data_IF_569115516360
#
_entry.id   IF_569115516360
#
_cell.length_a   1.000
_cell.length_b   1.000
_cell.length_c   1.000
_cell.angle_alpha   90.00
_cell.angle_beta   90.00
_cell.angle_gamma   90.00
#
_symmetry.space_group_name_H-M   'P 1'
#
loop_
_entity.id
_entity.type
_entity.pdbx_description
1 polymer ?
#
# COMPACT_ATOMS: atom_id res chain seq x y z
N UNK A 1 3.83 11.93 33.23
CA UNK A 1 3.38 10.55 34.31
C UNK A 1 2.74 9.80 34.78
N UNK A 2 1.60 10.11 34.07
CA UNK A 2 0.35 9.21 33.55
C UNK A 2 0.18 7.91 33.14
N UNK A 3 1.34 8.10 31.78
CA UNK A 3 1.83 6.64 31.64
C UNK A 3 2.82 6.40 32.19
N UNK A 4 3.59 6.65 33.07
CA UNK A 4 4.40 5.55 34.50
C UNK A 4 3.27 5.24 34.96
N UNK A 5 2.93 5.57 35.82
CA UNK A 5 1.78 5.42 36.64
C UNK A 5 0.75 4.05 35.86
N UNK A 6 0.20 4.11 35.01
CA UNK A 6 -0.45 3.07 33.83
C UNK A 6 0.59 1.28 33.71
N UNK A 7 2.12 2.24 33.24
CA UNK A 7 3.30 0.83 32.76
C UNK A 7 3.37 -0.07 34.62
N UNK A 8 3.64 0.93 35.26
CA UNK A 8 3.56 0.23 36.54
C UNK A 8 2.75 -0.48 36.88
N UNK A 9 0.73 -0.06 37.00
CA UNK A 9 -0.01 -0.94 37.27
C UNK A 9 -0.58 -2.01 36.73
N UNK A 10 -0.56 -1.74 35.26
CA UNK A 10 -0.45 -2.63 34.10
C UNK A 10 -0.36 -4.38 34.15
N UNK A 11 1.17 -4.16 35.05
CA UNK A 11 1.40 -5.74 35.09
C UNK A 11 0.97 -6.68 35.64
N UNK A 12 -0.07 -5.97 36.81
CA UNK A 12 -0.43 -6.39 38.07
C UNK A 12 -1.71 -7.43 37.52
N UNK A 13 -2.52 -6.51 36.56
CA UNK A 13 -3.84 -6.99 36.00
C UNK A 13 -3.75 -8.38 35.33
N UNK A 14 -4.33 -9.18 35.64
CA UNK A 14 -4.21 -10.90 35.22
C UNK A 14 -5.09 -11.07 33.63
N UNK A 15 -4.02 -10.31 32.53
CA UNK A 15 -4.67 -10.83 31.38
C UNK A 15 -4.71 -11.53 30.66
N UNK A 16 -4.08 -12.85 31.44
CA UNK A 16 -4.12 -14.11 30.81
C UNK A 16 -5.24 -15.06 31.60
N UNK A 17 -6.23 -14.48 31.95
CA UNK A 17 -7.61 -14.89 32.49
C UNK A 17 -8.32 -14.38 31.72
N UNK A 18 -8.43 -13.38 31.27
CA UNK A 18 -9.01 -12.09 30.77
C UNK A 18 -9.33 -12.12 29.15
N UNK A 19 -8.13 -12.23 28.78
CA UNK A 19 -7.65 -12.39 26.96
C UNK A 19 -6.71 -13.86 26.52
N UNK A 20 -7.79 -14.97 26.72
CA UNK A 20 -7.27 -16.08 26.19
C UNK A 20 -7.48 -16.72 24.96
N UNK A 21 -6.57 -17.14 23.90
CA UNK A 21 -6.46 -17.16 22.73
C UNK A 21 -7.57 -18.61 22.52
N UNK A 22 -7.45 -19.76 23.36
CA UNK A 22 -8.30 -20.74 23.38
C UNK A 22 -9.15 -20.58 24.06
N UNK A 23 -9.52 -20.07 24.77
CA UNK A 23 -10.59 -19.60 26.05
C UNK A 23 -11.10 -20.77 26.94
N UNK A 24 -9.92 -21.00 27.36
CA UNK A 24 -9.20 -22.05 28.97
C UNK A 24 -8.23 -21.11 29.67
N UNK A 25 -8.82 -21.54 31.27
CA UNK A 25 -7.74 -20.76 32.31
C UNK A 25 -6.33 -20.98 31.84
N UNK A 26 -5.53 -20.09 31.49
CA UNK A 26 -4.18 -20.51 31.17
C UNK A 26 -3.27 -19.87 32.61
N UNK A 27 -3.16 -21.26 33.44
CA UNK A 27 -2.51 -20.68 34.82
C UNK A 27 -1.09 -21.31 34.25
N UNK A 28 -0.32 -20.20 34.43
CA UNK A 28 0.94 -19.21 33.73
C UNK A 28 2.17 -19.95 35.21
N UNK A 29 2.54 -21.15 34.95
CA UNK A 29 3.38 -21.96 35.45
C UNK A 29 4.60 -21.16 35.41
N UNK A 30 4.64 -20.67 36.76
CA UNK A 30 6.04 -19.36 36.73
C UNK A 30 6.86 -19.86 37.30
N UNK A 31 7.94 -20.66 36.37
CA UNK A 31 9.06 -21.27 36.74
C UNK A 31 9.88 -20.03 36.90
N UNK A 32 10.31 -20.62 38.38
CA UNK A 32 11.25 -20.05 38.97
C UNK A 32 12.91 -19.61 38.54
N UNK A 33 13.14 -20.80 38.25
CA UNK A 33 14.11 -20.95 37.70
C UNK A 33 14.36 -19.66 36.00
N UNK A 34 13.83 -19.78 35.46
CA UNK A 34 14.01 -18.68 34.22
C UNK A 34 13.57 -17.77 34.54
N UNK A 35 12.28 -17.10 35.38
CA UNK A 35 12.15 -15.83 35.67
C UNK A 35 13.55 -15.67 36.60
N UNK A 36 14.04 -15.99 37.64
CA UNK A 36 15.28 -15.78 38.08
C UNK A 36 16.39 -15.65 37.38
N UNK A 37 16.37 -16.44 36.68
CA UNK A 37 17.75 -16.68 35.80
C UNK A 37 17.82 -15.00 34.58
N UNK A 38 16.44 -14.72 34.23
CA UNK A 38 16.22 -14.17 32.89
C UNK A 38 16.04 -12.48 33.72
N UNK A 39 15.83 -12.61 35.20
CA UNK A 39 16.18 -10.81 35.51
C UNK A 39 17.36 -10.45 36.23
N UNK A 40 18.10 -11.69 36.48
CA UNK A 40 19.70 -11.28 36.66
C UNK A 40 20.68 -10.97 35.36
N UNK A 41 19.99 -11.74 33.89
CA UNK A 41 20.68 -11.66 32.80
C UNK A 41 20.25 -9.74 32.68
N UNK A 42 18.81 -9.73 32.65
CA UNK A 42 18.77 -8.29 32.13
C UNK A 42 19.25 -7.39 33.22
N UNK A 43 19.23 -7.25 34.18
CA UNK A 43 20.40 -6.36 35.43
C UNK A 43 21.47 -6.48 34.97
N UNK A 44 22.26 -7.54 34.51
CA UNK A 44 23.67 -7.73 34.31
C UNK A 44 23.62 -6.80 33.07
N UNK A 45 22.89 -7.09 31.85
CA UNK A 45 23.16 -6.43 31.10
C UNK A 45 22.79 -4.74 30.89
N UNK A 46 21.91 -4.29 31.86
CA UNK A 46 21.65 -3.30 32.01
C UNK A 46 23.24 -2.20 33.00
N UNK A 47 23.72 -2.89 33.35
CA UNK A 47 24.89 -2.89 33.94
C UNK A 47 25.84 -2.55 33.27
N UNK A 48 26.20 -3.42 32.23
CA UNK A 48 26.94 -3.53 31.18
C UNK A 48 27.12 -2.43 30.49
N UNK A 49 25.75 -2.01 30.08
CA UNK A 49 25.67 -0.83 29.18
C UNK A 49 25.94 0.62 29.75
N UNK A 50 25.22 0.55 30.95
CA UNK A 50 25.40 1.60 31.61
C UNK A 50 26.55 1.99 32.02
N UNK A 51 27.52 1.07 32.52
CA UNK A 51 29.14 1.04 32.20
C UNK A 51 29.86 0.95 31.03
N UNK A 52 29.38 0.98 29.77
CA UNK A 52 29.73 1.35 28.77
C UNK A 52 29.36 2.61 27.78
N UNK A 53 28.44 3.36 28.20
CA UNK A 53 27.69 4.64 27.68
C UNK A 53 27.62 5.71 29.22
N UNK A 54 28.87 5.17 29.92
CA UNK A 54 28.11 6.28 31.58
C UNK A 54 29.32 7.64 31.35
N UNK A 55 30.25 7.61 30.26
CA UNK A 55 31.12 8.49 29.66
C UNK A 55 30.70 9.63 28.59
N UNK A 56 31.23 10.76 28.72
CA UNK A 56 31.13 11.82 27.51
C UNK A 56 31.55 11.38 26.70
N UNK A 57 33.44 10.52 26.40
CA UNK A 57 33.53 9.48 25.30
C UNK A 57 33.72 8.15 25.88
N UNK A 58 33.15 7.20 25.19
CA UNK A 58 32.96 6.41 24.72
C UNK A 58 33.99 5.37 23.90
N UNK A 59 35.63 5.48 24.79
CA UNK A 59 36.08 4.29 24.09
C UNK A 59 36.36 2.70 23.82
N UNK A 60 35.49 2.45 24.95
CA UNK A 60 35.33 1.04 24.77
C UNK A 60 34.39 0.66 23.96
N UNK A 61 32.86 1.68 23.83
CA UNK A 61 32.25 1.17 22.88
C UNK A 61 32.91 1.44 21.53
N UNK A 62 33.79 2.48 20.97
CA UNK A 62 34.60 2.48 19.88
C UNK A 62 35.56 1.65 19.29
N UNK A 63 36.31 1.45 20.49
CA UNK A 63 36.82 -0.09 20.60
C UNK A 63 36.45 -1.28 19.62
N UNK A 64 34.98 -1.44 20.64
CA UNK A 64 34.79 -2.77 19.83
C UNK A 64 34.01 -2.60 18.89
N UNK A 65 33.69 -1.19 18.32
CA UNK A 65 33.48 -0.78 16.86
C UNK A 65 34.34 -1.34 16.15
N UNK A 66 35.94 -0.73 16.59
CA UNK A 66 36.91 -1.03 15.66
C UNK A 66 37.04 -2.70 15.42
N UNK A 67 37.26 -2.99 16.20
CA UNK A 67 37.56 -4.66 16.11
C UNK A 67 36.30 -5.33 15.47
N UNK A 68 35.27 -5.07 15.93
CA UNK A 68 33.80 -5.85 14.74
C UNK A 68 32.82 -5.01 13.99
N UNK A 69 34.54 -4.41 12.96
CA UNK A 69 34.02 -2.70 11.80
C UNK A 69 32.74 -3.62 11.16
N UNK A 70 32.62 -5.09 10.57
CA UNK A 70 31.83 -5.67 9.61
C UNK A 70 30.68 -5.49 10.41
N UNK A 71 30.21 -6.43 11.37
CA UNK A 71 29.35 -6.35 12.53
C UNK A 71 28.90 -5.16 12.56
N UNK A 72 29.81 -3.84 13.55
CA UNK A 72 29.20 -2.93 13.84
C UNK A 72 28.20 -1.88 12.41
N UNK A 73 29.17 -2.01 10.75
CA UNK A 73 28.50 -1.95 9.82
C UNK A 73 27.20 -2.20 9.50
N UNK A 74 26.80 -3.74 9.46
CA UNK A 74 26.07 -4.30 9.40
C UNK A 74 24.74 -4.16 10.38
N UNK A 75 24.55 -3.70 11.55
CA UNK A 75 23.85 -3.27 12.35
C UNK A 75 23.64 -2.02 12.28
N UNK A 76 24.55 -1.56 12.72
CA UNK A 76 24.44 0.13 12.00
C UNK A 76 23.24 0.62 10.73
N UNK A 77 23.83 -0.39 9.45
CA UNK A 77 22.51 -0.13 8.41
C UNK A 77 21.45 -1.68 8.59
N UNK A 78 20.90 -1.51 9.59
CA UNK A 78 19.81 -1.89 9.86
C UNK A 78 19.77 -3.55 9.03
N UNK A 79 21.25 -4.35 8.75
CA UNK A 79 21.75 -5.46 8.34
C UNK A 79 21.20 -5.12 6.90
N UNK A 80 21.37 -4.36 6.35
CA UNK A 80 20.66 -3.95 4.61
C UNK A 80 19.53 -4.46 4.50
N UNK A 81 18.21 -4.87 5.17
CA UNK A 81 16.87 -5.08 5.34
C UNK A 81 16.72 -3.70 4.12
N UNK A 82 16.62 -2.34 4.94
CA UNK A 82 16.42 -1.11 3.89
C UNK A 82 16.48 -0.95 2.35
N UNK A 83 17.85 -1.39 2.31
CA UNK A 83 18.07 -1.21 0.84
C UNK A 83 17.82 -2.60 -0.33
N UNK A 84 17.71 -3.87 0.48
CA UNK A 84 16.91 -4.92 0.01
C UNK A 84 15.27 -4.44 -0.76
N UNK A 85 14.61 -4.28 0.57
CA UNK A 85 13.17 -3.78 0.34
C UNK A 85 13.52 -2.81 -1.01
N UNK A 86 14.33 -1.54 -0.91
CA UNK A 86 14.25 -0.79 -1.95
C UNK A 86 14.85 -0.99 -2.85
N UNK A 87 15.75 -1.78 -3.47
CA UNK A 87 16.21 -2.55 -4.23
C UNK A 87 14.49 -3.09 -5.43
N UNK A 88 13.80 -4.22 -4.10
CA UNK A 88 13.06 -5.26 -5.14
C UNK A 88 11.67 -4.38 -5.34
N UNK A 89 11.80 -3.00 -4.48
CA UNK A 89 10.16 -2.53 -5.05
C UNK A 89 10.95 -1.49 -6.02
N UNK A 90 11.81 -0.70 -6.27
CA UNK A 90 12.36 0.11 -7.50
C UNK A 90 12.90 -0.60 -8.58
N UNK A 91 13.69 -1.16 -8.29
CA UNK A 91 14.48 -2.45 -9.51
C UNK A 91 13.23 -3.22 -10.37
N UNK A 92 12.69 -4.05 -9.35
CA UNK A 92 11.77 -4.80 -9.97
C UNK A 92 10.44 -4.32 -10.11
N UNK A 93 9.66 -4.66 -9.68
CA UNK A 93 8.09 -3.34 -9.38
C UNK A 93 8.01 -2.50 -10.45
N UNK A 94 8.71 -1.28 -10.24
CA UNK A 94 8.74 -0.08 -10.84
C UNK A 94 9.12 0.10 -12.23
N UNK A 95 10.39 -0.90 -12.34
CA UNK A 95 10.95 -0.73 -13.78
C UNK A 95 10.28 -2.06 -14.43
N UNK A 96 9.84 -3.31 -14.10
CA UNK A 96 9.54 -4.15 -14.68
C UNK A 96 8.18 -4.43 -15.08
N UNK A 97 7.32 -3.89 -13.57
CA UNK A 97 6.08 -4.26 -13.57
C UNK A 97 5.37 -3.33 -13.65
N UNK A 98 5.22 -2.12 -13.46
CA UNK A 98 4.40 -1.02 -13.50
C UNK A 98 5.14 0.11 -15.12
N UNK A 99 6.09 0.14 -15.31
CA UNK A 99 6.38 0.32 -17.05
C UNK A 99 5.44 0.23 -18.01
N UNK A 100 5.61 -2.09 -18.40
CA UNK A 100 5.25 -2.34 -19.19
C UNK A 100 3.37 -2.16 -19.17
N UNK A 101 2.83 -1.92 -18.00
CA UNK A 101 1.64 -1.74 -17.43
C UNK A 101 1.12 -0.40 -18.31
N UNK A 102 1.98 0.39 -17.54
CA UNK A 102 1.55 2.02 -18.09
C UNK A 102 1.91 2.31 -19.19
N UNK A 103 2.74 1.48 -20.00
CA UNK A 103 2.74 1.88 -21.50
C UNK A 103 1.24 1.02 -22.22
N UNK A 104 1.07 -0.02 -22.08
CA UNK A 104 -0.38 -0.33 -22.08
C UNK A 104 -1.29 0.54 -22.14
N UNK A 105 -1.92 1.02 -20.97
CA UNK A 105 -2.74 1.58 -20.59
C UNK A 105 -2.74 3.18 -21.63
N UNK A 106 -1.52 3.88 -21.62
CA UNK A 106 -1.08 5.01 -22.84
C UNK A 106 -1.20 4.53 -24.05
N UNK A 107 -1.03 3.34 -24.36
CA UNK A 107 -1.55 3.22 -25.95
C UNK A 107 -2.34 2.72 -26.42
N UNK A 108 -2.82 1.77 -25.73
CA UNK A 108 -3.90 0.80 -26.28
C UNK A 108 -5.10 1.22 -25.65
N UNK A 109 -5.45 1.64 -24.25
CA UNK A 109 -6.32 2.14 -23.63
C UNK A 109 -7.36 3.74 -24.44
N UNK A 110 -5.76 4.23 -24.12
CA UNK A 110 -6.11 5.92 -24.66
C UNK A 110 -6.49 5.92 -25.77
N UNK A 111 -5.51 5.36 -26.78
CA UNK A 111 -5.76 5.35 -28.23
C UNK A 111 -7.18 4.33 -28.96
N UNK A 112 -7.50 3.60 -28.15
CA UNK A 112 -8.81 2.84 -28.49
C UNK A 112 -10.05 4.11 -27.72
N UNK A 113 -9.86 5.14 -26.72
CA UNK A 113 -10.97 6.00 -27.04
C UNK A 113 -10.95 7.43 -27.63
N UNK A 114 -9.62 7.60 -28.25
CA UNK A 114 -9.34 8.55 -28.86
C UNK A 114 -10.03 8.03 -30.02
N UNK A 115 -9.50 7.17 -31.03
CA UNK A 115 -10.11 6.08 -31.91
C UNK A 115 -12.16 6.51 -31.89
N UNK A 116 -12.44 5.36 -30.73
CA UNK A 116 -13.82 6.58 -30.55
C UNK A 116 -14.69 7.82 -30.36
N UNK A 117 -13.29 8.54 -30.00
CA UNK A 117 -14.06 10.07 -30.02
C UNK A 117 -13.82 10.55 -31.57
N UNK A 118 -12.75 10.02 -32.58
CA UNK A 118 -12.53 10.14 -33.94
C UNK A 118 -13.86 9.90 -34.45
N UNK A 119 -14.32 8.38 -34.33
CA UNK A 119 -15.56 8.14 -35.47
C UNK A 119 -16.73 8.64 -34.99
N UNK A 120 -16.65 8.83 -33.54
CA UNK A 120 -18.22 9.79 -33.45
C UNK A 120 -18.23 11.22 -33.56
N UNK A 121 -17.15 12.13 -33.82
CA UNK A 121 -16.73 13.11 -34.69
C UNK A 121 -17.20 12.50 -36.01
N UNK A 122 -16.25 11.62 -36.86
CA UNK A 122 -16.44 11.63 -38.24
C UNK A 122 -18.22 11.30 -38.86
N UNK A 123 -18.38 10.20 -37.98
CA UNK A 123 -20.15 10.49 -37.59
C UNK A 123 -20.95 12.12 -37.97
N UNK A 124 -20.85 12.74 -36.51
CA UNK A 124 -21.39 13.72 -36.36
C UNK A 124 -21.08 14.37 -37.72
N UNK A 125 -20.08 14.59 -38.49
CA UNK A 125 -19.85 15.64 -39.68
C UNK A 125 -20.14 14.91 -40.86
N UNK A 126 -20.67 13.88 -41.23
CA UNK A 126 -21.38 12.88 -41.75
C UNK A 126 -23.20 13.42 -41.49
N UNK A 127 -24.22 13.58 -40.24
CA UNK A 127 -24.85 13.49 -40.14
C UNK A 127 -24.99 15.07 -40.35
N UNK A 128 -24.37 15.99 -39.77
CA UNK A 128 -24.37 17.52 -39.57
C UNK A 128 -25.13 17.91 -40.69
N UNK A 129 -24.52 17.50 -42.08
CA UNK A 129 -25.47 18.06 -43.15
C UNK A 129 -26.76 18.13 -43.64
N UNK A 130 -27.62 16.85 -42.94
CA UNK A 130 -29.12 16.87 -42.56
C UNK A 130 -29.81 17.86 -42.40
N UNK A 131 -29.02 18.70 -41.15
CA UNK A 131 -29.78 19.81 -40.58
C UNK A 131 -29.38 20.68 -41.29
N UNK A 132 -29.75 20.98 -42.14
CA UNK A 132 -29.84 22.40 -42.95
C UNK A 132 -30.63 23.74 -43.08
N UNK A 133 -31.39 23.86 -41.86
CA UNK A 133 -32.40 24.97 -41.31
C UNK A 133 -33.29 24.95 -42.31
N UNK A 134 -33.71 24.55 -43.21
CA UNK A 134 -34.46 24.90 -43.81
C UNK A 134 -36.08 24.06 -43.84
N UNK A 135 -37.23 25.21 -43.59
CA UNK A 135 -38.88 24.45 -43.05
C UNK A 135 -38.81 23.56 -43.98
N UNK A 136 -38.78 24.03 -44.64
CA UNK A 136 -39.55 22.99 -46.17
C UNK A 136 -38.70 21.33 -46.55
N UNK A 137 -37.53 20.83 -46.14
CA UNK A 137 -36.80 20.14 -45.75
C UNK A 137 -37.64 19.25 -44.76
N UNK A 138 -37.31 19.36 -43.92
CA UNK A 138 -38.06 18.89 -42.49
C UNK A 138 -39.65 18.68 -43.03
N UNK A 139 -40.42 19.53 -43.33
CA UNK A 139 -41.90 19.00 -43.72
C UNK A 139 -41.42 17.95 -44.72
N UNK A 140 -41.02 18.08 -45.94
CA UNK A 140 -40.76 16.73 -46.86
C UNK A 140 -40.73 15.14 -46.16
N UNK A 141 -39.84 15.54 -45.18
CA UNK A 141 -38.88 13.79 -44.46
C UNK A 141 -40.12 14.15 -43.75
N UNK A 142 -41.06 14.56 -42.98
CA UNK A 142 -42.02 14.58 -41.83
C UNK A 142 -42.79 13.72 -42.95
N UNK A 143 -43.67 14.52 -44.00
CA UNK A 143 -44.59 14.26 -45.07
C UNK A 143 -44.45 12.19 -45.34
N UNK A 144 -43.26 12.39 -46.14
CA UNK A 144 -42.16 10.53 -46.12
C UNK A 144 -42.26 9.84 -45.00
N UNK A 145 -41.94 10.30 -44.00
CA UNK A 145 -41.76 9.45 -43.19
C UNK A 145 -43.58 8.91 -42.72
N UNK A 146 -43.99 9.58 -42.64
CA UNK A 146 -45.49 9.53 -42.46
C UNK A 146 -46.20 8.28 -43.45
N UNK A 147 -46.06 8.73 -44.60
CA UNK A 147 -46.45 7.72 -45.85
C UNK A 147 -45.86 6.50 -45.54
N UNK A 148 -44.65 6.40 -45.03
CA UNK A 148 -43.80 4.97 -44.87
C UNK A 148 -44.51 4.49 -43.90
N UNK A 149 -44.86 5.38 -42.55
CA UNK A 149 -45.42 4.77 -41.41
C UNK A 149 -46.91 3.82 -42.10
N UNK A 150 -47.52 4.84 -42.79
CA UNK A 150 -48.54 4.09 -42.76
C UNK A 150 -48.76 3.19 -43.99
N UNK A 151 -48.01 2.67 -44.67
CA UNK A 151 -47.67 1.75 -46.02
C UNK A 151 -47.37 0.90 -45.07
N UNK A 152 -46.28 0.66 -43.92
CA UNK A 152 -45.40 -0.24 -43.42
C UNK A 152 -47.23 -0.73 -42.48
N UNK A 153 -47.36 0.04 -41.52
CA UNK A 153 -48.77 -0.59 -41.02
C UNK A 153 -50.44 -1.02 -41.92
N UNK A 154 -50.01 -0.73 -43.44
CA UNK A 154 -51.20 -1.29 -43.90
C UNK A 154 -50.53 -2.79 -44.83
N UNK A 155 -49.46 -2.83 -45.07
CA UNK A 155 -49.08 -3.89 -45.32
C UNK A 155 -48.50 -5.20 -44.22
N UNK A 156 -48.49 -4.79 -43.30
CA UNK A 156 -48.18 -5.43 -41.99
C UNK A 156 -49.50 -6.21 -41.20
#
# INVERSE_FOLDING_TARGET
MCLAAVTCVAGFIPFGHMVSADGQLYDIHLDWNVAGTSIVIAVASIFLATYMYIGSRQPKADALAEKFCSLHRWAYKRFYLDEVYQYITHRIIFAHVSKPIAWFDRHIVDGFFDFLAWGTNALSFRIRGLQSGSVQKYAFVFLLGTLILLLIMALA
#
